data_IF_508399817602
#
_entry.id   IF_508399817602
#
_cell.length_a   1.000
_cell.length_b   1.000
_cell.length_c   1.000
_cell.angle_alpha   90.00
_cell.angle_beta   90.00
_cell.angle_gamma   90.00
#
_symmetry.space_group_name_H-M   'P 1'
#
loop_
_entity.id
_entity.type
_entity.pdbx_description
1 polymer ?
2 non-polymer ?
3 non-polymer ?
4 water ?
#
# COMPACT_ATOMS: atom_id res chain seq x y z
N UNK A 1 -7.21 -0.19 -3.45
CA UNK A 1 -7.47 -0.22 -4.92
C UNK A 1 -8.44 -1.34 -5.36
N UNK A 2 -8.58 -2.42 -4.61
CA UNK A 2 -9.32 -3.65 -4.93
C UNK A 2 -9.56 -4.47 -3.68
N UNK A 3 -10.21 -5.65 -3.76
CA UNK A 3 -10.75 -6.33 -2.57
C UNK A 3 -9.67 -6.88 -1.62
N UNK A 4 -8.47 -7.12 -2.15
CA UNK A 4 -7.28 -7.48 -1.36
C UNK A 4 -6.89 -6.37 -0.41
N UNK A 5 -6.76 -5.17 -0.96
CA UNK A 5 -6.44 -3.94 -0.19
C UNK A 5 -7.58 -3.60 0.77
N UNK A 6 -8.83 -3.89 0.39
CA UNK A 6 -10.03 -3.68 1.26
C UNK A 6 -9.93 -4.53 2.55
N UNK A 7 -9.65 -5.81 2.41
CA UNK A 7 -9.51 -6.72 3.58
C UNK A 7 -8.32 -6.24 4.41
N UNK A 8 -7.18 -5.97 3.78
CA UNK A 8 -5.97 -5.50 4.51
C UNK A 8 -6.30 -4.26 5.33
N UNK A 9 -6.95 -3.28 4.71
CA UNK A 9 -7.28 -2.00 5.36
C UNK A 9 -8.19 -2.23 6.57
N UNK A 10 -9.16 -3.12 6.44
CA UNK A 10 -10.12 -3.46 7.53
C UNK A 10 -9.34 -4.01 8.75
N UNK A 11 -8.33 -4.82 8.50
CA UNK A 11 -7.49 -5.39 9.60
C UNK A 11 -6.65 -4.26 10.18
N UNK A 12 -5.99 -3.42 9.35
CA UNK A 12 -5.09 -2.40 9.89
C UNK A 12 -5.83 -1.40 10.75
N UNK A 13 -7.04 -1.00 10.31
CA UNK A 13 -7.77 0.12 10.98
C UNK A 13 -8.27 -0.28 12.36
N UNK A 14 -8.48 -1.56 12.65
CA UNK A 14 -9.05 -1.98 13.95
C UNK A 14 -8.11 -2.87 14.76
N UNK A 15 -7.20 -3.60 14.11
CA UNK A 15 -6.47 -4.69 14.81
C UNK A 15 -4.96 -4.44 14.79
N UNK A 16 -4.48 -3.22 14.61
CA UNK A 16 -3.03 -2.96 14.74
C UNK A 16 -2.78 -1.80 15.70
N UNK A 17 -1.63 -1.88 16.36
CA UNK A 17 -1.09 -0.80 17.20
C UNK A 17 0.36 -0.61 16.79
N UNK A 18 0.91 0.53 17.14
CA UNK A 18 2.38 0.76 16.99
C UNK A 18 3.05 0.35 18.30
N UNK A 19 3.90 -0.68 18.24
CA UNK A 19 4.64 -1.17 19.41
C UNK A 19 6.07 -0.62 19.35
N UNK A 20 6.59 -0.14 20.48
CA UNK A 20 7.98 0.38 20.55
C UNK A 20 8.72 -0.34 21.69
N UNK A 21 9.79 -1.09 21.33
CA UNK A 21 10.70 -1.73 22.30
C UNK A 21 12.05 -0.98 22.22
N UNK A 22 13.04 -1.45 22.97
CA UNK A 22 14.44 -0.92 22.89
C UNK A 22 15.06 -1.25 21.53
N UNK A 23 14.46 -2.15 20.76
CA UNK A 23 14.95 -2.57 19.41
C UNK A 23 14.21 -1.85 18.26
N UNK A 24 13.26 -0.94 18.53
CA UNK A 24 12.62 -0.12 17.50
C UNK A 24 11.10 -0.09 17.58
N UNK A 25 10.50 0.51 16.56
CA UNK A 25 9.05 0.55 16.31
C UNK A 25 8.67 -0.60 15.40
N UNK A 26 7.59 -1.31 15.74
CA UNK A 26 7.04 -2.46 15.00
C UNK A 26 5.53 -2.29 14.80
N UNK A 27 5.05 -2.68 13.64
CA UNK A 27 3.62 -3.02 13.43
C UNK A 27 3.37 -4.18 14.40
N UNK A 28 2.26 -4.09 15.14
CA UNK A 28 1.83 -5.15 16.07
C UNK A 28 0.36 -5.45 15.77
N UNK A 29 0.08 -6.72 15.53
CA UNK A 29 -1.28 -7.26 15.26
C UNK A 29 -1.94 -7.70 16.57
N UNK A 30 -3.07 -7.09 16.90
CA UNK A 30 -3.96 -7.57 17.99
C UNK A 30 -4.88 -8.65 17.48
N UNK A 31 -5.01 -9.77 18.20
CA UNK A 31 -5.71 -10.98 17.69
C UNK A 31 -7.05 -11.14 18.42
N UNK A 32 -7.08 -10.96 19.75
CA UNK A 32 -8.34 -11.06 20.52
C UNK A 32 -8.02 -10.61 21.94
N UNK A 33 -9.07 -10.17 22.66
CA UNK A 33 -8.93 -9.72 24.08
C UNK A 33 -7.70 -8.79 24.12
N UNK A 34 -6.74 -9.01 25.03
CA UNK A 34 -5.57 -8.10 25.15
C UNK A 34 -4.32 -8.81 24.62
N UNK A 35 -4.50 -9.74 23.69
CA UNK A 35 -3.44 -10.62 23.14
C UNK A 35 -3.05 -10.11 21.75
N UNK A 36 -1.75 -9.89 21.53
CA UNK A 36 -1.20 -9.41 20.25
C UNK A 36 0.04 -10.23 19.89
N UNK A 37 0.56 -10.05 18.69
CA UNK A 37 1.77 -10.76 18.22
C UNK A 37 2.77 -9.74 17.68
N UNK A 38 4.04 -10.11 17.76
CA UNK A 38 5.16 -9.25 17.28
C UNK A 38 6.31 -10.19 16.94
N UNK A 39 7.24 -9.84 16.04
CA UNK A 39 8.40 -10.71 15.83
C UNK A 39 9.24 -10.85 17.10
N UNK A 40 9.78 -12.06 17.32
CA UNK A 40 10.55 -12.35 18.56
C UNK A 40 11.81 -11.46 18.65
N UNK A 41 12.38 -11.08 17.53
CA UNK A 41 13.57 -10.18 17.50
C UNK A 41 13.24 -8.76 18.03
N UNK A 42 11.99 -8.40 18.26
CA UNK A 42 11.62 -7.14 18.92
C UNK A 42 12.09 -7.13 20.37
N UNK A 43 12.37 -8.30 20.98
CA UNK A 43 12.88 -8.46 22.35
C UNK A 43 11.95 -7.77 23.37
N UNK A 44 10.68 -8.20 23.42
CA UNK A 44 9.69 -7.61 24.37
C UNK A 44 10.17 -7.85 25.80
N UNK A 45 10.10 -6.81 26.63
CA UNK A 45 10.36 -6.91 28.09
C UNK A 45 9.12 -6.80 28.95
N UNK A 46 9.30 -6.32 30.19
CA UNK A 46 8.25 -6.15 31.22
C UNK A 46 7.37 -4.94 30.88
N UNK A 47 7.91 -3.98 30.11
CA UNK A 47 7.24 -2.71 29.70
C UNK A 47 7.44 -2.53 28.19
N UNK A 48 6.38 -2.08 27.50
CA UNK A 48 6.41 -1.78 26.04
C UNK A 48 5.62 -0.50 25.81
N UNK A 49 5.91 0.27 24.76
CA UNK A 49 5.08 1.44 24.40
C UNK A 49 4.10 0.99 23.31
N UNK A 50 2.81 1.29 23.49
CA UNK A 50 1.71 0.92 22.56
C UNK A 50 1.06 2.25 22.16
N UNK A 51 1.25 2.67 20.91
CA UNK A 51 0.73 3.99 20.45
C UNK A 51 1.24 5.06 21.42
N UNK A 52 2.53 4.99 21.79
CA UNK A 52 3.30 5.95 22.64
C UNK A 52 2.78 6.03 24.08
N UNK A 53 2.07 5.01 24.57
CA UNK A 53 1.61 4.93 25.98
C UNK A 53 2.37 3.79 26.66
N UNK A 54 3.01 4.08 27.79
CA UNK A 54 3.73 3.07 28.61
C UNK A 54 2.76 2.00 29.08
N UNK A 55 3.06 0.74 28.78
CA UNK A 55 2.13 -0.40 28.94
C UNK A 55 2.88 -1.56 29.61
N UNK A 56 2.33 -2.09 30.68
CA UNK A 56 2.87 -3.30 31.35
C UNK A 56 2.58 -4.49 30.46
N UNK A 57 3.56 -5.37 30.34
CA UNK A 57 3.40 -6.69 29.67
C UNK A 57 3.00 -7.73 30.73
N UNK A 58 1.81 -8.29 30.60
CA UNK A 58 1.30 -9.29 31.58
C UNK A 58 1.91 -10.65 31.30
N UNK A 59 2.17 -10.99 30.04
CA UNK A 59 2.84 -12.26 29.65
C UNK A 59 3.43 -12.10 28.25
N UNK A 60 4.55 -12.76 27.99
CA UNK A 60 5.19 -12.76 26.67
C UNK A 60 5.82 -14.13 26.43
N UNK A 61 5.45 -14.79 25.35
CA UNK A 61 5.91 -16.17 25.08
C UNK A 61 6.45 -16.22 23.65
N UNK A 62 7.74 -16.48 23.51
CA UNK A 62 8.42 -16.71 22.23
C UNK A 62 8.13 -18.14 21.79
N UNK A 63 7.38 -18.30 20.73
CA UNK A 63 6.89 -19.64 20.31
C UNK A 63 8.01 -20.41 19.62
N UNK A 64 8.02 -21.72 19.87
CA UNK A 64 8.91 -22.69 19.18
C UNK A 64 8.06 -23.89 18.77
N UNK A 65 8.42 -24.59 17.69
CA UNK A 65 7.67 -25.81 17.34
C UNK A 65 8.10 -26.97 18.25
N UNK A 66 7.47 -28.13 18.03
CA UNK A 66 7.72 -29.32 18.90
C UNK A 66 9.03 -30.01 18.49
N UNK A 67 9.69 -29.58 17.42
CA UNK A 67 11.16 -29.86 17.23
C UNK A 67 12.02 -28.92 18.10
N UNK A 68 11.47 -27.98 18.88
CA UNK A 68 12.20 -26.96 19.66
C UNK A 68 12.98 -26.07 18.67
N UNK A 69 12.33 -25.71 17.56
CA UNK A 69 12.89 -24.76 16.57
C UNK A 69 12.14 -23.43 16.66
N UNK A 70 12.87 -22.32 16.61
CA UNK A 70 12.31 -20.95 16.59
C UNK A 70 11.17 -20.85 15.55
N UNK A 71 10.05 -20.20 15.92
CA UNK A 71 8.97 -19.75 14.97
C UNK A 71 8.98 -18.24 14.73
N UNK A 72 9.72 -17.47 15.53
CA UNK A 72 9.92 -16.00 15.35
C UNK A 72 8.65 -15.23 15.70
N UNK A 73 7.67 -15.88 16.34
CA UNK A 73 6.43 -15.21 16.81
C UNK A 73 6.57 -15.12 18.32
N UNK A 74 6.32 -13.94 18.86
CA UNK A 74 6.09 -13.74 20.31
C UNK A 74 4.62 -13.33 20.51
N UNK A 75 3.92 -14.02 21.39
CA UNK A 75 2.53 -13.72 21.80
C UNK A 75 2.62 -12.88 23.06
N UNK A 76 2.02 -11.71 23.01
CA UNK A 76 2.11 -10.74 24.15
C UNK A 76 0.72 -10.51 24.69
N UNK A 77 0.56 -10.54 26.02
CA UNK A 77 -0.67 -10.02 26.65
C UNK A 77 -0.38 -8.66 27.27
N UNK A 78 -1.18 -7.64 26.93
CA UNK A 78 -0.94 -6.21 27.26
C UNK A 78 -1.89 -5.81 28.38
N UNK A 79 -1.37 -5.10 29.39
CA UNK A 79 -2.19 -4.52 30.48
C UNK A 79 -2.80 -3.20 30.00
N UNK A 80 -3.87 -3.28 29.21
CA UNK A 80 -4.62 -2.11 28.69
C UNK A 80 -6.08 -2.23 29.08
N UNK A 81 -6.83 -1.14 28.95
CA UNK A 81 -8.22 -1.01 29.43
C UNK A 81 -9.21 -1.37 28.32
N UNK A 82 -8.75 -1.96 27.22
CA UNK A 82 -9.64 -2.27 26.09
C UNK A 82 -9.18 -3.58 25.43
N UNK A 83 -10.10 -4.19 24.68
CA UNK A 83 -9.90 -5.46 23.96
C UNK A 83 -9.87 -5.19 22.44
N UNK A 84 -9.08 -5.98 21.72
CA UNK A 84 -9.09 -6.02 20.25
C UNK A 84 -10.37 -6.72 19.81
N UNK A 85 -10.87 -6.30 18.66
CA UNK A 85 -11.81 -7.13 17.86
C UNK A 85 -11.23 -8.54 17.70
N UNK A 86 -12.03 -9.57 17.96
CA UNK A 86 -11.60 -10.97 17.82
C UNK A 86 -11.53 -11.30 16.32
N UNK A 87 -10.32 -11.53 15.80
CA UNK A 87 -10.10 -11.89 14.37
C UNK A 87 -9.58 -13.33 14.27
N UNK A 88 -9.75 -14.16 15.30
CA UNK A 88 -9.21 -15.55 15.21
C UNK A 88 -9.87 -16.37 14.09
N UNK A 89 -11.10 -16.09 13.70
CA UNK A 89 -11.77 -16.83 12.60
C UNK A 89 -11.16 -16.50 11.23
N UNK A 90 -10.27 -15.51 11.12
CA UNK A 90 -9.58 -15.22 9.85
C UNK A 90 -8.21 -15.92 9.79
N UNK A 91 -7.85 -16.69 10.82
CA UNK A 91 -6.53 -17.37 10.84
C UNK A 91 -6.64 -18.74 10.18
N UNK A 92 -5.66 -19.11 9.34
CA UNK A 92 -5.60 -20.45 8.77
C UNK A 92 -5.42 -21.53 9.82
N UNK A 93 -6.01 -22.70 9.57
CA UNK A 93 -5.78 -23.84 10.49
C UNK A 93 -4.49 -24.60 10.15
N UNK A 94 -4.07 -24.61 8.88
CA UNK A 94 -2.92 -25.45 8.41
C UNK A 94 -1.91 -24.65 7.58
N UNK A 95 -0.67 -25.15 7.55
CA UNK A 95 0.41 -24.58 6.72
C UNK A 95 -0.04 -24.66 5.25
N UNK A 96 0.19 -23.63 4.45
CA UNK A 96 -0.32 -23.57 3.07
C UNK A 96 0.45 -22.52 2.29
N UNK A 97 0.31 -22.61 0.98
CA UNK A 97 0.68 -21.56 -0.01
C UNK A 97 -0.57 -20.73 -0.35
N UNK A 98 -0.37 -19.51 -0.84
CA UNK A 98 -1.42 -18.50 -1.09
C UNK A 98 -1.16 -17.74 -2.39
N UNK A 99 -2.23 -17.28 -3.01
CA UNK A 99 -2.10 -16.29 -4.11
C UNK A 99 -2.50 -14.90 -3.61
N UNK A 100 -1.91 -13.90 -4.23
CA UNK A 100 -2.41 -12.51 -4.26
C UNK A 100 -2.45 -11.97 -2.81
N UNK A 101 -1.32 -11.96 -2.12
CA UNK A 101 -1.23 -11.43 -0.74
C UNK A 101 -0.83 -9.94 -0.75
N UNK A 102 -1.16 -9.27 0.36
CA UNK A 102 -0.83 -7.87 0.66
C UNK A 102 -0.08 -7.88 1.98
N UNK A 103 1.02 -7.14 2.02
CA UNK A 103 1.78 -6.85 3.25
C UNK A 103 1.45 -5.42 3.66
N UNK A 104 0.95 -5.22 4.88
CA UNK A 104 0.50 -3.91 5.38
C UNK A 104 1.30 -3.51 6.62
N UNK A 105 1.76 -2.25 6.64
CA UNK A 105 2.65 -1.70 7.70
C UNK A 105 2.04 -0.42 8.19
N UNK A 106 2.13 -0.17 9.49
CA UNK A 106 1.76 1.13 10.05
C UNK A 106 2.70 1.48 11.19
N UNK A 107 3.65 2.39 10.92
CA UNK A 107 4.59 2.94 11.93
C UNK A 107 4.67 4.46 11.74
N UNK A 108 5.33 5.16 12.67
CA UNK A 108 5.66 6.62 12.54
C UNK A 108 6.33 6.90 11.18
N UNK A 109 7.27 6.06 10.76
CA UNK A 109 8.08 6.19 9.52
C UNK A 109 7.25 5.80 8.28
N UNK A 110 6.47 4.71 8.38
CA UNK A 110 5.71 4.15 7.23
C UNK A 110 4.22 4.02 7.58
N UNK A 111 3.46 5.14 7.66
CA UNK A 111 2.03 5.07 7.94
C UNK A 111 1.22 4.68 6.71
N UNK A 112 0.17 3.87 6.92
CA UNK A 112 -0.82 3.55 5.87
C UNK A 112 -0.09 2.99 4.64
N UNK A 113 0.89 2.11 4.85
CA UNK A 113 1.66 1.45 3.76
C UNK A 113 1.04 0.09 3.42
N UNK A 114 0.76 -0.16 2.15
CA UNK A 114 0.20 -1.44 1.64
C UNK A 114 1.01 -1.88 0.42
N UNK A 115 1.48 -3.12 0.40
CA UNK A 115 2.35 -3.67 -0.70
C UNK A 115 1.71 -4.91 -1.25
N UNK A 116 1.32 -4.95 -2.56
CA UNK A 116 0.88 -6.19 -3.17
C UNK A 116 2.12 -7.07 -3.44
N UNK A 117 2.25 -8.17 -2.72
CA UNK A 117 3.50 -9.00 -2.79
C UNK A 117 3.32 -10.18 -3.73
N UNK A 118 2.09 -10.53 -4.13
CA UNK A 118 1.81 -11.57 -5.11
C UNK A 118 1.76 -12.91 -4.42
N UNK A 119 2.32 -13.91 -5.08
CA UNK A 119 2.26 -15.33 -4.64
C UNK A 119 3.14 -15.55 -3.39
N UNK A 120 2.61 -16.31 -2.46
CA UNK A 120 3.28 -16.67 -1.18
C UNK A 120 3.51 -18.19 -1.12
N UNK A 121 4.77 -18.60 -1.00
CA UNK A 121 5.22 -20.02 -0.94
C UNK A 121 5.33 -20.43 0.53
N UNK A 122 4.82 -21.62 0.85
CA UNK A 122 5.20 -22.32 2.09
C UNK A 122 6.67 -22.73 1.93
N UNK A 123 7.58 -21.91 2.40
CA UNK A 123 9.04 -22.09 2.20
C UNK A 123 9.56 -23.10 3.23
N UNK A 124 9.08 -22.99 4.47
CA UNK A 124 9.42 -23.89 5.59
C UNK A 124 10.64 -23.43 6.34
N UNK A 125 11.77 -24.12 6.16
CA UNK A 125 13.01 -23.83 6.90
C UNK A 125 13.71 -22.59 6.31
N UNK A 126 14.19 -21.71 7.20
CA UNK A 126 15.03 -20.54 6.88
C UNK A 126 16.03 -20.32 8.01
N UNK A 127 17.27 -20.10 7.62
CA UNK A 127 18.28 -19.55 8.53
C UNK A 127 18.11 -18.04 8.60
N UNK A 128 17.35 -17.55 9.58
CA UNK A 128 16.94 -16.15 9.69
C UNK A 128 17.89 -15.39 10.64
N UNK A 129 18.78 -14.54 10.12
CA UNK A 129 19.76 -13.81 10.95
C UNK A 129 20.63 -14.76 11.77
N UNK A 130 20.95 -15.94 11.23
CA UNK A 130 21.73 -16.95 11.97
C UNK A 130 20.89 -17.95 12.78
N UNK A 131 19.56 -17.79 12.87
CA UNK A 131 18.73 -18.67 13.74
C UNK A 131 17.90 -19.60 12.86
N UNK A 132 18.05 -20.94 12.98
CA UNK A 132 17.15 -21.88 12.31
C UNK A 132 15.70 -21.56 12.69
N UNK A 133 14.86 -21.41 11.68
CA UNK A 133 13.45 -20.96 11.85
C UNK A 133 12.54 -21.84 10.98
N UNK A 134 11.39 -22.26 11.50
CA UNK A 134 10.42 -23.05 10.73
C UNK A 134 9.16 -22.24 10.41
N UNK A 135 8.29 -22.83 9.58
CA UNK A 135 6.98 -22.26 9.15
C UNK A 135 7.13 -20.88 8.52
N UNK A 136 8.14 -20.69 7.68
CA UNK A 136 8.34 -19.40 6.95
C UNK A 136 7.58 -19.42 5.63
N UNK A 137 6.89 -18.31 5.38
CA UNK A 137 6.24 -17.97 4.10
C UNK A 137 7.20 -17.06 3.33
N UNK A 138 7.29 -17.21 2.02
CA UNK A 138 8.20 -16.34 1.21
C UNK A 138 7.42 -15.66 0.09
N UNK A 139 7.77 -14.42 -0.19
CA UNK A 139 7.19 -13.64 -1.32
C UNK A 139 8.31 -12.88 -1.99
N UNK A 140 8.11 -12.65 -3.28
CA UNK A 140 9.19 -12.11 -4.13
C UNK A 140 8.97 -10.62 -4.16
N UNK A 141 9.15 -9.96 -3.01
CA UNK A 141 9.21 -8.47 -2.96
C UNK A 141 10.41 -8.06 -2.14
N UNK A 142 11.18 -7.07 -2.66
CA UNK A 142 12.34 -6.46 -1.98
C UNK A 142 11.98 -5.52 -0.81
N UNK A 143 11.51 -6.18 0.26
CA UNK A 143 11.15 -5.57 1.57
C UNK A 143 12.44 -5.06 2.25
N UNK A 144 12.30 -3.92 2.93
CA UNK A 144 13.41 -3.13 3.53
C UNK A 144 13.12 -3.00 5.03
N UNK A 145 14.10 -2.49 5.78
CA UNK A 145 13.99 -2.29 7.23
C UNK A 145 12.82 -1.32 7.49
N UNK A 146 12.09 -1.57 8.58
CA UNK A 146 10.87 -0.83 8.97
C UNK A 146 9.59 -1.63 8.74
N UNK A 147 9.67 -2.78 8.05
CA UNK A 147 8.45 -3.55 7.67
C UNK A 147 8.22 -4.73 8.61
N UNK A 148 9.12 -4.97 9.59
CA UNK A 148 8.95 -6.11 10.52
C UNK A 148 7.71 -5.87 11.38
N UNK A 149 6.93 -6.96 11.50
CA UNK A 149 5.63 -6.94 12.20
C UNK A 149 4.50 -6.71 11.20
N UNK A 150 4.84 -6.36 9.95
CA UNK A 150 3.84 -6.07 8.93
C UNK A 150 2.91 -7.25 8.81
N UNK A 151 1.64 -7.00 8.53
CA UNK A 151 0.62 -8.07 8.47
C UNK A 151 0.49 -8.56 7.04
N UNK A 152 0.58 -9.87 6.85
CA UNK A 152 0.33 -10.50 5.53
C UNK A 152 -1.08 -11.08 5.50
N UNK A 153 -1.88 -10.63 4.51
CA UNK A 153 -3.27 -11.06 4.36
C UNK A 153 -3.51 -11.51 2.92
N UNK A 154 -4.52 -12.33 2.77
CA UNK A 154 -5.23 -12.49 1.47
C UNK A 154 -6.66 -11.99 1.71
N UNK A 155 -7.52 -12.04 0.69
CA UNK A 155 -8.97 -11.84 0.91
C UNK A 155 -9.45 -12.92 1.89
N UNK A 156 -9.87 -12.47 3.05
CA UNK A 156 -10.55 -13.27 4.06
C UNK A 156 -9.60 -13.95 4.98
N UNK A 157 -8.25 -13.89 4.80
CA UNK A 157 -7.33 -14.59 5.74
C UNK A 157 -6.15 -13.71 6.20
N UNK A 158 -5.86 -13.77 7.49
CA UNK A 158 -4.62 -13.17 8.06
C UNK A 158 -3.61 -14.30 8.20
N UNK A 159 -2.53 -14.33 7.39
CA UNK A 159 -1.74 -15.58 7.24
C UNK A 159 -0.36 -15.48 7.92
N UNK A 160 0.15 -14.29 8.22
CA UNK A 160 1.52 -14.17 8.74
C UNK A 160 1.91 -12.77 9.16
N UNK A 161 3.11 -12.69 9.75
CA UNK A 161 3.71 -11.38 10.10
C UNK A 161 5.14 -11.38 9.53
N UNK A 162 5.49 -10.28 8.85
CA UNK A 162 6.81 -10.05 8.22
C UNK A 162 7.93 -10.11 9.26
N UNK A 163 8.99 -10.91 9.00
CA UNK A 163 10.09 -11.07 10.00
C UNK A 163 11.46 -10.87 9.35
N UNK A 164 11.57 -10.77 8.03
CA UNK A 164 12.90 -10.54 7.43
C UNK A 164 12.91 -10.49 5.91
N UNK A 165 14.10 -10.29 5.34
CA UNK A 165 14.23 -10.26 3.87
C UNK A 165 15.67 -10.51 3.48
N UNK A 166 15.93 -10.79 2.21
CA UNK A 166 17.34 -10.93 1.73
C UNK A 166 17.66 -9.87 0.65
N UNK A 167 16.90 -8.79 0.57
CA UNK A 167 17.02 -7.76 -0.48
C UNK A 167 16.16 -8.06 -1.71
N UNK A 168 15.90 -9.33 -2.05
CA UNK A 168 15.08 -9.75 -3.22
C UNK A 168 13.75 -10.38 -2.79
N UNK A 169 13.80 -11.25 -1.79
CA UNK A 169 12.63 -11.94 -1.17
C UNK A 169 12.33 -11.38 0.23
N UNK A 170 11.06 -11.51 0.63
CA UNK A 170 10.62 -11.20 2.01
C UNK A 170 10.05 -12.46 2.63
N UNK A 171 10.16 -12.53 3.95
CA UNK A 171 9.81 -13.72 4.75
C UNK A 171 8.84 -13.35 5.88
N UNK A 172 7.81 -14.19 6.04
CA UNK A 172 6.84 -14.00 7.13
C UNK A 172 6.77 -15.28 7.97
N UNK A 173 6.56 -15.13 9.26
CA UNK A 173 6.19 -16.25 10.14
C UNK A 173 4.70 -16.52 10.01
N UNK A 174 4.32 -17.78 9.85
CA UNK A 174 2.91 -18.20 9.76
C UNK A 174 2.18 -17.79 11.02
N UNK A 175 0.93 -17.38 10.86
CA UNK A 175 -0.03 -17.40 11.98
C UNK A 175 -0.99 -18.57 11.75
N UNK A 176 -1.16 -19.37 12.77
CA UNK A 176 -2.07 -20.51 12.81
C UNK A 176 -3.13 -20.32 13.90
N UNK A 177 -4.35 -20.74 13.60
CA UNK A 177 -5.46 -20.67 14.58
C UNK A 177 -5.04 -21.33 15.91
N UNK A 178 -4.30 -22.43 15.88
CA UNK A 178 -3.91 -23.19 17.11
C UNK A 178 -3.01 -22.41 18.07
N UNK A 179 -2.35 -21.33 17.63
CA UNK A 179 -1.52 -20.51 18.53
C UNK A 179 -2.39 -19.72 19.55
N UNK A 180 -3.70 -19.55 19.29
CA UNK A 180 -4.58 -18.58 20.02
C UNK A 180 -5.86 -19.20 20.58
N UNK A 181 -5.83 -20.49 20.90
CA UNK A 181 -6.91 -21.18 21.65
C UNK A 181 -6.70 -20.86 23.16
N UNK A 182 -7.79 -20.69 23.91
CA UNK A 182 -7.82 -20.23 25.33
C UNK A 182 -8.70 -21.16 26.18
N UNK B 2 10.56 7.72 3.65
CA UNK B 2 11.56 8.77 4.03
C UNK B 2 11.16 10.14 3.47
N UNK B 3 12.06 10.81 2.71
CA UNK B 3 11.68 12.01 1.97
C UNK B 3 10.62 11.60 0.92
N UNK B 4 10.72 10.38 0.40
CA UNK B 4 9.76 9.78 -0.55
C UNK B 4 8.36 9.64 0.03
N UNK B 5 8.23 9.03 1.20
CA UNK B 5 6.91 8.91 1.89
C UNK B 5 6.37 10.27 2.31
N UNK B 6 7.21 11.14 2.87
CA UNK B 6 6.86 12.55 3.19
C UNK B 6 6.34 13.26 1.94
N UNK B 7 7.05 13.12 0.81
CA UNK B 7 6.69 13.80 -0.45
C UNK B 7 5.31 13.32 -0.93
N UNK B 8 5.09 12.02 -0.91
CA UNK B 8 3.82 11.41 -1.37
C UNK B 8 2.68 11.95 -0.50
N UNK B 9 2.89 12.03 0.83
CA UNK B 9 1.84 12.56 1.76
C UNK B 9 1.57 14.04 1.54
N UNK B 10 2.59 14.84 1.19
CA UNK B 10 2.49 16.30 0.97
C UNK B 10 1.69 16.60 -0.30
N UNK B 11 1.89 15.78 -1.33
CA UNK B 11 1.09 15.86 -2.58
C UNK B 11 -0.35 15.36 -2.34
N UNK B 12 -0.52 14.24 -1.64
CA UNK B 12 -1.87 13.74 -1.26
C UNK B 12 -2.65 14.85 -0.55
N UNK B 13 -2.08 15.38 0.53
CA UNK B 13 -2.81 16.29 1.46
C UNK B 13 -3.31 17.55 0.73
N UNK B 14 -2.55 18.18 -0.15
CA UNK B 14 -2.96 19.47 -0.75
C UNK B 14 -3.44 19.33 -2.21
N UNK B 15 -2.99 18.29 -2.92
CA UNK B 15 -3.24 18.22 -4.40
C UNK B 15 -4.09 17.02 -4.84
N UNK B 16 -4.68 16.21 -3.98
CA UNK B 16 -5.43 14.99 -4.38
C UNK B 16 -6.87 15.13 -3.88
N UNK B 17 -7.84 15.01 -4.79
CA UNK B 17 -9.29 15.09 -4.52
C UNK B 17 -9.94 13.80 -4.97
N UNK B 18 -11.18 13.53 -4.46
CA UNK B 18 -11.98 12.37 -4.95
C UNK B 18 -12.87 12.86 -6.09
N UNK B 19 -12.69 12.34 -7.31
CA UNK B 19 -13.53 12.71 -8.47
C UNK B 19 -14.52 11.57 -8.68
N UNK B 20 -15.80 11.87 -8.90
CA UNK B 20 -16.81 10.82 -9.19
C UNK B 20 -17.53 11.17 -10.50
N UNK B 21 -17.35 10.29 -11.47
CA UNK B 21 -18.02 10.35 -12.79
C UNK B 21 -19.16 9.33 -12.80
N UNK B 22 -19.83 9.17 -13.94
CA UNK B 22 -20.83 8.08 -14.16
C UNK B 22 -20.22 6.72 -13.84
N UNK B 23 -18.89 6.56 -13.95
CA UNK B 23 -18.17 5.26 -13.83
C UNK B 23 -17.84 4.97 -12.36
N UNK B 24 -17.91 5.95 -11.48
CA UNK B 24 -17.60 5.84 -10.05
C UNK B 24 -16.43 6.74 -9.65
N UNK B 25 -15.67 6.29 -8.63
CA UNK B 25 -14.72 7.20 -7.93
C UNK B 25 -13.30 6.93 -8.44
N UNK B 26 -12.62 8.06 -8.58
CA UNK B 26 -11.23 8.11 -9.10
C UNK B 26 -10.39 9.06 -8.26
N UNK B 27 -9.16 8.64 -8.00
CA UNK B 27 -8.15 9.54 -7.39
C UNK B 27 -7.78 10.63 -8.43
N UNK B 28 -8.01 11.87 -8.11
CA UNK B 28 -7.76 12.97 -9.08
C UNK B 28 -6.60 13.84 -8.55
N UNK B 29 -5.65 14.19 -9.41
CA UNK B 29 -4.57 15.15 -9.11
C UNK B 29 -4.86 16.55 -9.63
N UNK B 30 -4.96 17.53 -8.73
CA UNK B 30 -4.98 18.94 -9.10
C UNK B 30 -3.57 19.45 -9.30
N UNK B 31 -3.36 20.16 -10.38
CA UNK B 31 -1.98 20.53 -10.86
C UNK B 31 -1.72 22.03 -10.61
N UNK B 32 -2.66 22.88 -10.94
CA UNK B 32 -2.61 24.36 -10.75
C UNK B 32 -3.96 24.98 -11.04
N UNK B 33 -4.22 26.19 -10.52
CA UNK B 33 -5.46 26.94 -10.81
C UNK B 33 -6.63 25.98 -10.61
N UNK B 34 -7.50 25.80 -11.60
CA UNK B 34 -8.64 24.83 -11.51
C UNK B 34 -8.41 23.70 -12.52
N UNK B 35 -7.15 23.38 -12.74
CA UNK B 35 -6.73 22.33 -13.74
C UNK B 35 -6.29 21.06 -13.02
N UNK B 36 -6.91 19.93 -13.35
CA UNK B 36 -6.64 18.60 -12.75
C UNK B 36 -6.51 17.56 -13.87
N UNK B 37 -6.07 16.38 -13.50
CA UNK B 37 -5.93 15.23 -14.42
C UNK B 37 -6.64 14.02 -13.83
N UNK B 38 -7.10 13.17 -14.73
CA UNK B 38 -7.84 11.92 -14.40
C UNK B 38 -7.62 10.97 -15.57
N UNK B 39 -7.64 9.63 -15.39
CA UNK B 39 -7.54 8.73 -16.53
C UNK B 39 -8.67 8.95 -17.55
N UNK B 40 -8.36 8.78 -18.83
CA UNK B 40 -9.37 9.02 -19.89
C UNK B 40 -10.53 8.02 -19.70
N UNK B 41 -10.24 6.82 -19.22
CA UNK B 41 -11.31 5.80 -19.01
C UNK B 41 -12.36 6.21 -17.98
N UNK B 42 -12.17 7.28 -17.20
CA UNK B 42 -13.16 7.80 -16.23
C UNK B 42 -14.42 8.35 -16.92
N UNK B 43 -14.32 8.65 -18.22
CA UNK B 43 -15.49 9.13 -19.03
C UNK B 43 -16.07 10.41 -18.42
N UNK B 44 -15.23 11.44 -18.34
CA UNK B 44 -15.64 12.74 -17.77
C UNK B 44 -16.75 13.37 -18.64
N UNK B 45 -17.80 13.84 -17.97
CA UNK B 45 -18.93 14.46 -18.65
C UNK B 45 -18.96 15.95 -18.48
N UNK B 46 -20.17 16.53 -18.48
CA UNK B 46 -20.36 18.00 -18.33
C UNK B 46 -20.27 18.37 -16.85
N UNK B 47 -20.61 17.41 -15.99
CA UNK B 47 -20.66 17.56 -14.51
C UNK B 47 -19.85 16.42 -13.90
N UNK B 48 -19.15 16.76 -12.81
CA UNK B 48 -18.40 15.77 -12.00
C UNK B 48 -18.62 16.14 -10.53
N UNK B 49 -18.46 15.14 -9.65
CA UNK B 49 -18.44 15.37 -8.19
C UNK B 49 -16.98 15.42 -7.75
N UNK B 50 -16.65 16.47 -7.00
CA UNK B 50 -15.29 16.69 -6.42
C UNK B 50 -15.50 16.70 -4.90
N UNK B 51 -15.04 15.68 -4.21
CA UNK B 51 -15.28 15.51 -2.76
C UNK B 51 -16.78 15.67 -2.47
N UNK B 52 -17.61 15.00 -3.29
CA UNK B 52 -19.08 14.87 -3.15
C UNK B 52 -19.80 16.19 -3.47
N UNK B 53 -19.11 17.19 -4.02
CA UNK B 53 -19.70 18.47 -4.48
C UNK B 53 -19.91 18.46 -6.00
N UNK B 54 -21.15 18.57 -6.47
CA UNK B 54 -21.52 18.74 -7.91
C UNK B 54 -20.75 19.92 -8.49
N UNK B 55 -19.94 19.70 -9.56
CA UNK B 55 -18.98 20.67 -10.14
C UNK B 55 -19.11 20.65 -11.67
N UNK B 56 -19.32 21.80 -12.28
CA UNK B 56 -19.31 21.92 -13.76
C UNK B 56 -17.88 21.66 -14.24
N UNK B 57 -17.75 20.81 -15.24
CA UNK B 57 -16.47 20.71 -16.02
C UNK B 57 -16.49 21.70 -17.21
N UNK B 58 -15.67 22.72 -17.16
CA UNK B 58 -15.66 23.78 -18.19
C UNK B 58 -14.96 23.29 -19.45
N UNK B 59 -13.94 22.44 -19.30
CA UNK B 59 -13.17 21.91 -20.44
C UNK B 59 -12.66 20.52 -20.06
N UNK B 60 -12.61 19.62 -21.05
CA UNK B 60 -12.00 18.28 -20.89
C UNK B 60 -11.23 18.00 -22.16
N UNK B 61 -9.96 17.66 -22.03
CA UNK B 61 -9.06 17.33 -23.16
C UNK B 61 -8.47 15.93 -22.94
N UNK B 62 -8.88 14.96 -23.78
CA UNK B 62 -8.32 13.59 -23.84
C UNK B 62 -7.00 13.66 -24.61
N UNK B 63 -5.87 13.64 -23.91
CA UNK B 63 -4.56 13.97 -24.53
C UNK B 63 -4.15 12.88 -25.54
N UNK B 64 -3.57 13.35 -26.64
CA UNK B 64 -2.91 12.52 -27.66
C UNK B 64 -1.58 13.18 -28.02
N UNK B 65 -0.58 12.41 -28.42
CA UNK B 65 0.74 12.99 -28.78
C UNK B 65 0.76 13.36 -30.28
N UNK B 66 1.91 13.81 -30.75
CA UNK B 66 2.04 14.33 -32.13
C UNK B 66 2.10 13.19 -33.17
N UNK B 67 2.15 11.93 -32.73
CA UNK B 67 1.91 10.76 -33.61
C UNK B 67 0.39 10.48 -33.71
N UNK B 68 -0.43 11.28 -33.02
CA UNK B 68 -1.89 11.10 -32.94
C UNK B 68 -2.19 9.78 -32.24
N UNK B 69 -1.49 9.53 -31.14
CA UNK B 69 -1.68 8.29 -30.33
C UNK B 69 -2.16 8.69 -28.94
N UNK B 70 -3.15 7.96 -28.44
CA UNK B 70 -3.70 8.11 -27.07
C UNK B 70 -2.57 8.16 -26.04
N UNK B 71 -2.73 9.07 -25.05
CA UNK B 71 -1.88 9.09 -23.81
C UNK B 71 -2.67 8.67 -22.54
N UNK B 72 -3.99 8.48 -22.62
CA UNK B 72 -4.83 7.97 -21.52
C UNK B 72 -4.95 8.95 -20.33
N UNK B 73 -4.54 10.20 -20.52
CA UNK B 73 -4.72 11.31 -19.53
C UNK B 73 -5.79 12.22 -20.09
N UNK B 74 -6.73 12.65 -19.26
CA UNK B 74 -7.66 13.74 -19.58
C UNK B 74 -7.39 14.92 -18.66
N UNK B 75 -7.10 16.08 -19.23
CA UNK B 75 -6.95 17.33 -18.46
C UNK B 75 -8.33 17.97 -18.33
N UNK B 76 -8.75 18.34 -17.12
CA UNK B 76 -10.08 18.99 -16.89
C UNK B 76 -9.84 20.38 -16.30
N UNK B 77 -10.71 21.33 -16.66
CA UNK B 77 -10.81 22.68 -16.05
C UNK B 77 -12.12 22.73 -15.28
N UNK B 78 -12.07 22.96 -13.97
CA UNK B 78 -13.24 22.78 -13.06
C UNK B 78 -13.80 24.18 -12.71
N UNK B 79 -15.13 24.30 -12.66
CA UNK B 79 -15.85 25.51 -12.16
C UNK B 79 -15.93 25.42 -10.64
N UNK B 80 -14.89 25.85 -9.91
CA UNK B 80 -14.88 25.85 -8.43
C UNK B 80 -14.00 27.01 -7.93
N UNK B 81 -14.32 27.53 -6.72
CA UNK B 81 -13.65 28.72 -6.14
C UNK B 81 -12.21 28.35 -5.77
N UNK B 82 -12.03 27.19 -5.15
CA UNK B 82 -10.70 26.77 -4.64
C UNK B 82 -9.72 26.63 -5.82
N UNK B 83 -8.52 27.17 -5.64
CA UNK B 83 -7.41 26.98 -6.59
C UNK B 83 -6.48 25.90 -6.02
N UNK B 84 -5.93 25.03 -6.87
CA UNK B 84 -4.97 24.00 -6.45
C UNK B 84 -3.59 24.63 -6.26
N UNK B 85 -2.85 24.16 -5.24
CA UNK B 85 -1.42 24.48 -5.03
C UNK B 85 -0.65 24.13 -6.32
N UNK B 86 0.02 25.12 -6.95
CA UNK B 86 0.79 24.88 -8.19
C UNK B 86 1.92 23.90 -7.87
N UNK B 87 1.97 22.75 -8.56
CA UNK B 87 2.99 21.68 -8.44
C UNK B 87 3.66 21.44 -9.79
N UNK B 88 3.51 22.36 -10.76
CA UNK B 88 4.08 22.14 -12.12
C UNK B 88 5.59 22.03 -12.06
N UNK B 89 6.23 22.68 -11.06
CA UNK B 89 7.70 22.57 -10.87
C UNK B 89 8.14 21.18 -10.42
N UNK B 90 7.23 20.27 -10.05
CA UNK B 90 7.57 18.87 -9.71
C UNK B 90 7.30 17.86 -10.85
N UNK B 91 6.85 18.36 -11.99
CA UNK B 91 6.60 17.49 -13.20
C UNK B 91 7.89 17.32 -13.96
N UNK B 92 8.22 16.08 -14.37
CA UNK B 92 9.35 15.80 -15.25
C UNK B 92 9.24 16.54 -16.60
N UNK B 93 10.39 17.00 -17.08
CA UNK B 93 10.46 17.69 -18.40
C UNK B 93 10.51 16.64 -19.51
N UNK B 94 11.11 15.48 -19.26
CA UNK B 94 11.34 14.43 -20.28
C UNK B 94 10.93 13.05 -19.75
N UNK B 95 10.79 12.09 -20.65
CA UNK B 95 10.49 10.67 -20.37
C UNK B 95 11.68 10.08 -19.64
N UNK B 96 11.45 9.19 -18.66
CA UNK B 96 12.55 8.67 -17.80
C UNK B 96 12.12 7.39 -17.09
N UNK B 97 13.10 6.63 -16.60
CA UNK B 97 12.98 5.52 -15.62
C UNK B 97 13.20 6.11 -14.22
N UNK B 98 12.66 5.47 -13.18
CA UNK B 98 12.73 5.97 -11.79
C UNK B 98 12.93 4.81 -10.82
N UNK B 99 13.44 5.10 -9.62
CA UNK B 99 13.44 4.12 -8.49
C UNK B 99 12.57 4.59 -7.33
N UNK B 100 12.16 3.64 -6.51
CA UNK B 100 11.61 3.88 -5.16
C UNK B 100 10.36 4.75 -5.29
N UNK B 101 9.49 4.43 -6.26
CA UNK B 101 8.22 5.16 -6.45
C UNK B 101 7.14 4.71 -5.46
N UNK B 102 6.21 5.61 -5.20
CA UNK B 102 5.02 5.37 -4.34
C UNK B 102 3.78 5.67 -5.18
N UNK B 103 2.77 4.80 -5.09
CA UNK B 103 1.44 5.02 -5.70
C UNK B 103 0.50 5.41 -4.55
N UNK B 104 -0.17 6.56 -4.65
CA UNK B 104 -1.01 7.13 -3.58
C UNK B 104 -2.48 7.21 -4.03
N UNK B 105 -3.29 6.37 -3.38
CA UNK B 105 -4.74 6.16 -3.67
C UNK B 105 -5.57 6.98 -2.69
N UNK B 106 -6.62 7.62 -3.17
CA UNK B 106 -7.51 8.40 -2.31
C UNK B 106 -8.94 8.36 -2.85
N UNK B 107 -9.78 7.48 -2.27
CA UNK B 107 -11.24 7.43 -2.59
C UNK B 107 -12.04 7.29 -1.29
N UNK B 108 -13.36 7.27 -1.40
CA UNK B 108 -14.22 7.07 -0.19
C UNK B 108 -13.95 5.69 0.41
N UNK B 109 -13.69 4.69 -0.41
CA UNK B 109 -13.40 3.30 0.02
C UNK B 109 -11.97 3.16 0.56
N UNK B 110 -11.02 3.91 -0.02
CA UNK B 110 -9.55 3.76 0.24
C UNK B 110 -8.99 5.15 0.53
N UNK B 111 -9.26 5.74 1.70
CA UNK B 111 -8.78 7.08 1.99
C UNK B 111 -7.29 7.04 2.35
N UNK B 112 -6.51 7.99 1.89
CA UNK B 112 -5.09 8.05 2.38
C UNK B 112 -4.35 6.68 2.37
N UNK B 113 -4.29 5.93 1.25
CA UNK B 113 -3.57 4.64 1.09
C UNK B 113 -2.26 4.82 0.26
N UNK B 114 -1.11 4.40 0.77
CA UNK B 114 0.23 4.50 0.11
C UNK B 114 0.78 3.13 -0.27
N UNK B 115 1.08 2.96 -1.56
CA UNK B 115 1.53 1.66 -2.12
C UNK B 115 2.92 1.84 -2.72
N UNK B 116 4.00 1.41 -2.01
CA UNK B 116 5.35 1.43 -2.55
C UNK B 116 5.36 0.42 -3.71
N UNK B 117 5.76 0.88 -4.89
CA UNK B 117 5.78 0.01 -6.10
C UNK B 117 7.22 -0.28 -6.47
N UNK B 118 8.15 0.60 -6.08
CA UNK B 118 9.60 0.43 -6.32
C UNK B 118 9.99 0.87 -7.70
N UNK B 119 10.63 -0.03 -8.44
CA UNK B 119 11.29 0.33 -9.72
C UNK B 119 10.22 0.57 -10.78
N UNK B 120 10.35 1.70 -11.46
CA UNK B 120 9.45 2.17 -12.55
C UNK B 120 10.25 2.25 -13.86
N UNK B 121 9.79 1.54 -14.87
CA UNK B 121 10.39 1.52 -16.24
C UNK B 121 9.60 2.43 -17.19
N UNK B 122 10.30 3.21 -18.00
CA UNK B 122 9.76 3.78 -19.26
C UNK B 122 9.44 2.61 -20.21
N UNK B 123 8.19 2.17 -20.23
CA UNK B 123 7.72 0.96 -20.97
C UNK B 123 7.40 1.41 -22.39
N UNK B 124 6.77 2.58 -22.53
CA UNK B 124 6.42 3.23 -23.79
C UNK B 124 5.07 2.77 -24.33
N UNK B 125 5.09 1.93 -25.37
CA UNK B 125 3.87 1.50 -26.09
C UNK B 125 3.16 0.39 -25.31
N UNK B 126 1.84 0.50 -25.22
CA UNK B 126 0.93 -0.50 -24.62
C UNK B 126 -0.39 -0.47 -25.39
N UNK B 127 -0.88 -1.64 -25.70
CA UNK B 127 -2.28 -1.82 -26.18
C UNK B 127 -3.17 -1.93 -24.96
N UNK B 128 -3.80 -0.82 -24.59
CA UNK B 128 -4.61 -0.74 -23.35
C UNK B 128 -6.09 -0.83 -23.69
N UNK B 129 -6.76 -1.97 -23.38
CA UNK B 129 -8.19 -2.17 -23.70
C UNK B 129 -8.46 -2.09 -25.20
N UNK B 130 -7.50 -2.48 -26.03
CA UNK B 130 -7.60 -2.42 -27.50
C UNK B 130 -7.17 -1.07 -28.09
N UNK B 131 -6.81 -0.10 -27.26
CA UNK B 131 -6.32 1.21 -27.77
C UNK B 131 -4.81 1.33 -27.67
N UNK B 132 -4.09 1.56 -28.79
CA UNK B 132 -2.67 1.87 -28.78
C UNK B 132 -2.41 3.14 -27.95
N UNK B 133 -1.45 3.04 -27.02
CA UNK B 133 -1.17 4.06 -25.98
C UNK B 133 0.34 4.26 -25.90
N UNK B 134 0.75 5.51 -25.76
CA UNK B 134 2.16 5.87 -25.58
C UNK B 134 2.45 6.33 -24.14
N UNK B 135 3.75 6.46 -23.88
CA UNK B 135 4.34 7.08 -22.67
C UNK B 135 3.85 6.37 -21.40
N UNK B 136 3.79 5.06 -21.45
CA UNK B 136 3.42 4.21 -20.29
C UNK B 136 4.65 3.92 -19.43
N UNK B 137 4.47 4.19 -18.13
CA UNK B 137 5.39 3.72 -17.07
C UNK B 137 4.89 2.37 -16.53
N UNK B 138 5.80 1.44 -16.23
CA UNK B 138 5.41 0.10 -15.72
C UNK B 138 6.14 -0.19 -14.40
N UNK B 139 5.40 -0.84 -13.51
CA UNK B 139 5.89 -1.35 -12.19
C UNK B 139 5.28 -2.71 -11.92
N UNK B 140 5.93 -3.53 -11.10
CA UNK B 140 5.31 -4.77 -10.61
C UNK B 140 4.05 -4.40 -9.84
N UNK B 141 2.98 -5.18 -10.01
CA UNK B 141 1.66 -4.96 -9.36
C UNK B 141 0.86 -6.26 -9.42
N UNK B 142 1.26 -7.28 -8.64
CA UNK B 142 0.63 -8.62 -8.69
C UNK B 142 -0.67 -8.71 -7.88
N UNK B 143 -1.69 -8.04 -8.39
CA UNK B 143 -3.01 -7.83 -7.76
C UNK B 143 -3.91 -7.43 -8.93
N UNK B 144 -5.20 -7.73 -8.84
CA UNK B 144 -6.21 -7.17 -9.76
C UNK B 144 -6.79 -5.98 -9.00
N UNK B 145 -6.33 -4.78 -9.34
CA UNK B 145 -6.87 -3.50 -8.84
C UNK B 145 -8.08 -3.09 -9.69
N UNK B 146 -8.98 -2.31 -9.08
CA UNK B 146 -10.08 -1.64 -9.76
C UNK B 146 -9.59 -0.43 -10.54
N UNK B 147 -10.54 0.41 -10.95
CA UNK B 147 -10.33 1.54 -11.88
C UNK B 147 -9.80 2.80 -11.18
N UNK B 148 -9.88 2.91 -9.85
CA UNK B 148 -9.82 4.23 -9.16
C UNK B 148 -8.46 4.91 -9.40
N UNK B 149 -7.43 4.14 -9.64
CA UNK B 149 -6.07 4.67 -9.89
C UNK B 149 -5.47 5.41 -8.70
N UNK B 150 -4.55 6.35 -9.00
CA UNK B 150 -3.72 6.96 -7.98
C UNK B 150 -2.53 7.71 -8.56
N UNK B 151 -1.85 8.45 -7.72
CA UNK B 151 -0.75 9.34 -8.17
C UNK B 151 0.58 8.63 -7.92
N UNK B 152 1.48 8.66 -8.89
CA UNK B 152 2.82 8.02 -8.75
C UNK B 152 3.87 9.10 -8.52
N UNK B 153 4.61 8.98 -7.40
CA UNK B 153 5.66 9.95 -7.02
C UNK B 153 6.97 9.24 -6.75
N UNK B 154 8.02 10.03 -6.87
CA UNK B 154 9.39 9.69 -6.38
C UNK B 154 9.76 10.77 -5.37
N UNK B 155 10.93 10.69 -4.73
CA UNK B 155 11.45 11.89 -4.03
C UNK B 155 11.57 13.02 -5.08
N UNK B 156 10.79 14.05 -4.90
CA UNK B 156 10.87 15.36 -5.55
C UNK B 156 10.15 15.43 -6.88
N UNK B 157 9.49 14.36 -7.34
CA UNK B 157 8.79 14.42 -8.66
C UNK B 157 7.41 13.76 -8.61
N UNK B 158 6.49 14.37 -9.34
CA UNK B 158 5.15 13.77 -9.62
C UNK B 158 5.19 13.23 -11.06
N UNK B 159 5.30 11.92 -11.20
CA UNK B 159 5.73 11.27 -12.47
C UNK B 159 4.58 10.71 -13.29
N UNK B 160 3.43 10.38 -12.69
CA UNK B 160 2.37 9.79 -13.52
C UNK B 160 1.13 9.49 -12.71
N UNK B 161 0.09 9.05 -13.40
CA UNK B 161 -1.18 8.59 -12.75
C UNK B 161 -1.47 7.17 -13.24
N UNK B 162 -1.89 6.31 -12.32
CA UNK B 162 -2.17 4.89 -12.61
C UNK B 162 -3.37 4.77 -13.57
N UNK B 163 -3.20 4.03 -14.65
CA UNK B 163 -4.29 3.89 -15.67
C UNK B 163 -4.70 2.43 -15.92
N UNK B 164 -3.94 1.42 -15.52
CA UNK B 164 -4.38 0.02 -15.69
C UNK B 164 -3.37 -0.98 -15.21
N UNK B 165 -3.57 -2.23 -15.58
CA UNK B 165 -2.67 -3.32 -15.19
C UNK B 165 -3.16 -4.64 -15.76
N UNK B 166 -2.32 -5.67 -15.70
CA UNK B 166 -2.56 -6.99 -16.35
C UNK B 166 -2.47 -8.12 -15.32
N UNK B 167 -2.64 -7.81 -14.01
CA UNK B 167 -2.61 -8.78 -12.89
C UNK B 167 -1.21 -9.11 -12.37
N UNK B 168 -0.17 -8.82 -13.14
CA UNK B 168 1.26 -8.95 -12.84
C UNK B 168 1.92 -7.56 -12.80
N UNK B 169 1.58 -6.71 -13.77
CA UNK B 169 2.22 -5.39 -13.95
C UNK B 169 1.15 -4.31 -13.80
N UNK B 170 1.57 -3.16 -13.31
CA UNK B 170 0.79 -1.93 -13.18
C UNK B 170 1.31 -0.89 -14.16
N UNK B 171 0.40 -0.08 -14.71
CA UNK B 171 0.74 0.90 -15.78
C UNK B 171 0.24 2.27 -15.37
N UNK B 172 1.09 3.27 -15.55
CA UNK B 172 0.79 4.68 -15.31
C UNK B 172 1.08 5.48 -16.58
N UNK B 173 0.27 6.49 -16.84
CA UNK B 173 0.49 7.50 -17.88
C UNK B 173 1.50 8.51 -17.34
N UNK B 174 2.52 8.83 -18.13
CA UNK B 174 3.45 9.89 -17.71
C UNK B 174 2.76 11.24 -17.58
N UNK B 175 3.20 12.05 -16.60
CA UNK B 175 2.90 13.48 -16.55
C UNK B 175 4.20 14.20 -16.97
N UNK B 176 4.06 15.14 -17.88
CA UNK B 176 5.18 15.98 -18.38
C UNK B 176 4.82 17.44 -18.21
N UNK B 177 5.87 18.23 -17.96
CA UNK B 177 5.74 19.67 -17.70
C UNK B 177 5.05 20.33 -18.89
N UNK B 178 5.37 19.86 -20.09
CA UNK B 178 4.88 20.49 -21.34
C UNK B 178 3.37 20.35 -21.50
N UNK B 179 2.71 19.46 -20.75
CA UNK B 179 1.24 19.29 -20.88
C UNK B 179 0.45 20.48 -20.29
N UNK B 180 1.13 21.26 -19.43
CA UNK B 180 0.52 22.31 -18.59
C UNK B 180 1.16 23.69 -18.82
N UNK B 181 2.02 23.82 -19.82
CA UNK B 181 2.53 25.14 -20.28
C UNK B 181 1.59 25.72 -21.36
X LIG C 1 -6.06 -1.24 21.28
X LIG C 1 -6.74 -2.41 21.63
X LIG C 1 -6.27 -3.21 22.66
X LIG C 1 -6.49 -0.44 20.11
X LIG C 1 -6.58 0.89 20.15
X LIG C 1 -7.97 -0.39 18.12
X LIG C 1 -7.50 0.95 17.82
X LIG C 1 -5.01 -4.85 24.70
X LIG C 1 -4.43 -3.61 24.27
X LIG C 1 -5.12 -2.86 23.35
X LIG C 1 -6.88 -1.18 18.83
X LIG C 1 -4.48 -1.67 23.06
X LIG C 1 -4.94 -0.87 22.03
X LIG C 1 -7.09 1.71 19.01
X LIG D 1 -3.57 22.62 -19.73
X LIG D 1 -4.97 23.21 -19.88
X LIG D 1 -2.73 23.70 -18.61
X LIG D 1 -2.66 23.04 -21.20
#
# INVERSE_FOLDING_TARGET
>A
MGPGFDFAQAIMKKNTVIARTEKGEFTMLGVYDRVAVIPTHASVGEIIYINDVETRVLDACALRDLTDTNLEITIVKLDRNQKFRDIRHFLPRCEDDYNDAVLSVHTSKFPNMYIPVGQVTNYGFLNLGGTPTHRILMYNFPTRAGQCGGVVTTTGKVIGIHVGGNGAQGFAAMLLHSYFTD
>B
MGPGFDFAQAIMKKNTVIARTEKGEFTMLGVYDRVAVIPTHASVGEIIYINDVETRVLDACALRDLTDTNLEITIVKLDRNQKFRDIRHFLPRCEDDYNDAVLSVHTSKFPNMYIPVGQVTNYGFLNLGGTPTHRILMYNFPTRAGQCGGVVTTTGKVIGIHVGGNGAQGFAAMLLHSYFTD
>C hetero
1 T9F C4 C5 C6 C7 C8 C10 N C O C1 C11 C2 C3 C9
>D hetero
1 DMS S O C1 C2
#
